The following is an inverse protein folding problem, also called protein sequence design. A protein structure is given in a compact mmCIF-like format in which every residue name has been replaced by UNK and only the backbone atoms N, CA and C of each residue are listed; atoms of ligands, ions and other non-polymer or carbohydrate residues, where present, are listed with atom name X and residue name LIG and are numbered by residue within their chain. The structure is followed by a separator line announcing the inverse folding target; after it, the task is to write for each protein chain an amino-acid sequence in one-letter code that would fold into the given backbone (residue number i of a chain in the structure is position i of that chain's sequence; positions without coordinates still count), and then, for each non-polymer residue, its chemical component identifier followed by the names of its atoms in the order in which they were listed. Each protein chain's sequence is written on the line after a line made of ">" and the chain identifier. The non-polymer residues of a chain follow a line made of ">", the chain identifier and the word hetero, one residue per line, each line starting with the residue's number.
data_IF_448546751374
#
_entry.id   IF_448546751374
#
_cell.length_a   1.000
_cell.length_b   1.000
_cell.length_c   1.000
_cell.angle_alpha   90.00
_cell.angle_beta   90.00
_cell.angle_gamma   90.00
#
_symmetry.space_group_name_H-M   'P 1'
#
loop_
_entity.id
_entity.type
_entity.pdbx_description
1 polymer ?
#
# COMPACT_ATOMS: atom_id res chain seq x y z
N UNK A 1 44.54 -80.53 12.57
CA UNK A 1 43.97 -79.20 12.08
C UNK A 1 44.08 -78.14 13.30
N UNK A 2 44.61 -78.03 14.26
CA UNK A 2 44.94 -76.96 15.33
C UNK A 2 46.04 -75.92 15.18
N UNK A 3 46.67 -76.65 14.06
CA UNK A 3 48.19 -76.01 13.71
C UNK A 3 48.02 -74.74 12.85
N UNK A 4 47.17 -74.67 12.06
CA UNK A 4 46.80 -73.83 11.04
C UNK A 4 46.12 -72.40 11.23
N UNK A 5 45.23 -72.62 12.25
CA UNK A 5 44.93 -71.12 12.89
C UNK A 5 45.32 -70.27 13.61
N UNK A 6 46.80 -70.65 13.82
CA UNK A 6 47.32 -69.77 14.77
C UNK A 6 48.73 -69.01 13.91
N UNK A 7 48.50 -69.22 12.80
CA UNK A 7 49.33 -68.27 11.57
C UNK A 7 48.08 -67.27 11.20
N UNK A 8 47.35 -67.53 10.81
CA UNK A 8 45.93 -66.47 10.76
C UNK A 8 45.86 -65.12 11.49
N UNK A 9 46.21 -65.40 12.79
CA UNK A 9 45.92 -64.33 13.70
C UNK A 9 47.37 -63.50 13.97
N UNK A 10 48.41 -63.70 13.68
CA UNK A 10 49.72 -62.94 13.51
C UNK A 10 49.98 -62.57 12.64
N UNK A 11 49.34 -61.87 11.46
CA UNK A 11 48.96 -61.35 10.27
C UNK A 11 47.84 -60.09 10.02
N UNK A 12 47.13 -60.18 11.27
CA UNK A 12 46.58 -59.42 10.99
C UNK A 12 46.77 -57.91 11.64
N UNK A 13 47.55 -57.83 12.74
CA UNK A 13 48.11 -56.42 13.22
C UNK A 13 48.61 -55.84 12.21
N UNK A 14 49.66 -56.61 11.24
CA UNK A 14 50.33 -55.97 10.68
C UNK A 14 49.49 -55.24 9.10
N UNK A 15 48.50 -55.93 9.00
CA UNK A 15 47.55 -55.16 7.85
C UNK A 15 46.62 -53.83 8.15
N UNK A 16 46.57 -53.74 9.48
CA UNK A 16 45.78 -52.80 10.37
C UNK A 16 47.43 -51.09 10.54
N UNK A 17 48.13 -51.79 10.56
CA UNK A 17 49.41 -50.70 10.66
C UNK A 17 49.69 -50.17 9.43
N UNK A 18 49.69 -51.38 8.13
CA UNK A 18 49.88 -50.66 6.62
C UNK A 18 48.47 -49.62 6.50
N UNK A 19 47.59 -50.06 6.66
CA UNK A 19 46.25 -48.90 6.65
C UNK A 19 46.65 -47.56 6.95
N UNK A 20 46.53 -47.68 8.15
CA UNK A 20 47.13 -46.43 8.99
C UNK A 20 48.75 -45.42 8.62
N UNK A 21 48.97 -45.97 7.68
CA UNK A 21 50.42 -45.32 7.02
C UNK A 21 50.28 -44.85 5.61
N UNK A 22 49.26 -45.65 5.07
CA UNK A 22 48.47 -45.41 3.89
C UNK A 22 48.00 -44.21 3.88
N UNK A 23 47.09 -44.03 4.69
CA UNK A 23 46.14 -42.72 5.18
C UNK A 23 46.79 -41.84 5.54
N UNK A 24 47.76 -41.79 6.19
CA UNK A 24 48.63 -40.27 6.50
C UNK A 24 49.22 -39.75 5.46
N UNK A 25 49.45 -40.77 4.42
CA UNK A 25 50.53 -40.16 3.22
C UNK A 25 49.53 -39.41 2.20
N UNK A 26 47.83 -40.30 2.34
CA UNK A 26 46.94 -39.39 1.42
C UNK A 26 46.87 -37.92 1.77
N UNK A 27 46.86 -37.73 2.79
CA UNK A 27 46.84 -36.22 3.43
C UNK A 27 47.91 -34.90 3.73
N UNK A 28 49.38 -35.25 2.79
CA UNK A 28 50.42 -34.59 2.48
C UNK A 28 50.59 -33.73 1.01
N UNK A 29 50.71 -32.37 0.99
CA UNK A 29 50.98 -31.74 -0.05
C UNK A 29 52.39 -31.45 0.14
N UNK A 30 53.33 -31.80 -1.26
CA UNK A 30 54.38 -31.57 -1.33
C UNK A 30 54.20 -29.97 -2.45
N UNK A 31 54.52 -28.89 -1.55
CA UNK A 31 54.77 -27.46 -2.48
C UNK A 31 55.63 -27.16 -3.49
N UNK A 32 55.01 -26.80 -4.76
CA UNK A 32 55.86 -26.90 -5.80
C UNK A 32 55.99 -25.93 -6.18
N UNK A 33 57.29 -25.23 -7.31
CA UNK A 33 57.74 -23.62 -7.54
C UNK A 33 56.16 -22.82 -8.03
N UNK A 34 55.88 -21.74 -7.05
CA UNK A 34 55.39 -20.68 -7.31
C UNK A 34 53.90 -20.93 -6.78
N UNK A 35 53.59 -21.76 -5.73
CA UNK A 35 52.22 -21.82 -5.12
C UNK A 35 51.87 -20.97 -4.00
N UNK A 36 50.81 -20.69 -3.52
CA UNK A 36 50.84 -20.00 -2.64
C UNK A 36 49.65 -20.80 -1.43
N UNK A 37 49.92 -20.01 0.01
CA UNK A 37 48.52 -20.89 0.57
C UNK A 37 47.87 -20.84 0.16
N UNK A 38 46.95 -19.82 -0.37
CA UNK A 38 45.81 -19.55 -1.26
C UNK A 38 45.46 -20.60 -2.45
N UNK A 39 46.26 -20.88 -2.88
CA UNK A 39 46.26 -21.66 -4.35
C UNK A 39 46.28 -23.25 -3.84
N UNK A 40 46.62 -23.41 -2.20
CA UNK A 40 47.33 -25.34 -2.17
C UNK A 40 45.75 -25.40 -1.04
N UNK A 41 44.91 -24.68 -0.62
CA UNK A 41 44.56 -24.32 0.34
C UNK A 41 43.09 -24.73 -0.66
N UNK A 42 42.95 -23.85 -1.38
CA UNK A 42 41.29 -24.08 -2.75
C UNK A 42 41.15 -25.89 -3.00
N UNK A 43 42.75 -25.62 -3.26
CA UNK A 43 42.88 -27.07 -3.80
C UNK A 43 41.87 -28.41 -3.84
N UNK A 44 42.15 -28.51 -2.29
CA UNK A 44 42.29 -29.48 -1.45
C UNK A 44 40.31 -29.06 -0.64
N UNK A 45 39.84 -27.64 -0.83
CA UNK A 45 38.67 -27.51 -0.50
C UNK A 45 38.52 -26.71 0.95
N UNK A 46 39.99 -26.19 1.63
CA UNK A 46 40.08 -26.12 3.00
C UNK A 46 40.44 -24.40 3.21
N UNK A 47 40.37 -23.95 4.33
CA UNK A 47 40.73 -22.23 4.31
C UNK A 47 42.15 -22.28 4.50
N UNK A 48 43.16 -20.88 4.09
CA UNK A 48 44.00 -20.80 3.90
C UNK A 48 44.56 -20.69 5.50
N UNK A 49 43.16 -20.25 5.82
CA UNK A 49 43.75 -20.33 7.63
C UNK A 49 44.40 -21.80 8.72
N UNK A 50 43.23 -22.63 8.23
CA UNK A 50 43.01 -24.00 8.68
C UNK A 50 45.09 -24.96 8.26
N UNK A 51 44.84 -24.60 6.66
CA UNK A 51 46.04 -24.90 5.84
C UNK A 51 47.34 -24.37 7.01
N UNK A 52 47.20 -23.24 7.13
CA UNK A 52 48.44 -22.65 8.35
C UNK A 52 48.41 -23.17 9.37
N UNK A 53 47.51 -23.15 10.13
CA UNK A 53 47.59 -23.56 11.68
C UNK A 53 47.98 -25.29 11.64
N UNK A 54 47.59 -25.68 10.66
CA UNK A 54 47.82 -27.60 10.69
C UNK A 54 49.40 -27.45 10.20
N UNK A 55 49.92 -26.18 10.25
CA UNK A 55 51.66 -26.52 9.67
C UNK A 55 52.29 -25.09 10.36
N UNK A 56 52.50 -25.22 11.48
CA UNK A 56 52.75 -24.25 11.80
C UNK A 56 54.48 -23.70 11.65
N UNK A 57 55.17 -24.53 11.72
CA UNK A 57 56.28 -25.11 11.28
C UNK A 57 56.86 -25.09 9.95
N UNK A 58 55.92 -24.50 9.12
CA UNK A 58 56.22 -24.37 7.24
C UNK A 58 57.56 -23.41 6.87
N UNK A 59 57.99 -23.45 6.37
CA UNK A 59 59.72 -22.91 5.81
C UNK A 59 58.76 -22.33 4.93
N UNK A 60 58.44 -20.63 5.09
CA UNK A 60 57.82 -19.56 3.99
C UNK A 60 59.22 -19.00 4.02
N UNK A 61 59.10 -17.95 2.56
CA UNK A 61 59.45 -17.40 1.92
C UNK A 61 59.07 -16.09 1.08
N UNK A 62 59.22 -15.05 1.28
CA UNK A 62 58.56 -13.85 0.58
C UNK A 62 57.37 -14.15 1.17
N UNK A 63 56.32 -14.74 2.39
CA UNK A 63 54.80 -14.93 2.72
C UNK A 63 54.15 -16.10 2.29
N UNK A 64 54.79 -16.68 1.22
CA UNK A 64 54.44 -18.01 0.21
C UNK A 64 55.67 -19.24 1.27
N UNK A 65 54.50 -20.82 0.99
CA UNK A 65 55.68 -21.57 1.20
C UNK A 65 56.58 -22.26 0.31
N UNK A 66 57.46 -22.49 1.00
CA UNK A 66 58.77 -22.71 0.55
C UNK A 66 58.80 -24.22 -0.66
N UNK A 67 59.23 -24.25 -1.81
CA UNK A 67 58.84 -25.34 -2.81
C UNK A 67 59.79 -26.57 -1.84
N UNK A 68 59.36 -27.76 -2.17
CA UNK A 68 59.45 -28.70 -1.45
C UNK A 68 59.49 -28.69 0.20
N UNK A 69 58.23 -28.16 0.85
CA UNK A 69 58.02 -28.22 1.93
C UNK A 69 56.81 -28.98 1.91
N UNK A 70 56.72 -30.25 2.27
CA UNK A 70 55.64 -31.37 2.50
C UNK A 70 54.82 -30.60 3.78
N UNK A 71 53.04 -29.96 3.20
CA UNK A 71 52.38 -29.55 4.40
C UNK A 71 51.46 -30.60 4.76
N UNK A 72 50.87 -30.99 5.58
CA UNK A 72 49.87 -31.18 6.44
C UNK A 72 48.43 -30.82 5.92
N UNK A 73 47.49 -31.55 5.20
CA UNK A 73 46.42 -30.88 4.76
C UNK A 73 45.45 -32.10 6.15
N UNK A 74 44.76 -30.44 6.36
CA UNK A 74 44.18 -30.96 7.91
C UNK A 74 42.68 -31.70 6.77
N UNK A 75 42.40 -32.67 7.47
CA UNK A 75 40.63 -33.19 7.17
C UNK A 75 40.07 -31.80 6.85
N UNK A 76 39.22 -32.04 5.26
CA UNK A 76 38.16 -30.80 5.58
C UNK A 76 37.38 -31.07 6.76
N UNK A 77 37.34 -30.46 7.51
CA UNK A 77 36.31 -29.91 8.77
C UNK A 77 34.86 -30.18 7.97
N UNK A 78 34.09 -31.04 8.26
CA UNK A 78 32.69 -31.07 7.62
C UNK A 78 32.21 -29.90 7.66
N UNK A 79 32.22 -29.11 6.87
CA UNK A 79 31.53 -27.87 6.98
C UNK A 79 30.41 -28.35 7.37
N UNK A 80 29.55 -27.52 8.44
CA UNK A 80 28.08 -28.03 8.86
C UNK A 80 27.49 -28.25 7.13
N UNK A 81 26.93 -29.03 6.86
CA UNK A 81 26.00 -29.02 5.74
C UNK A 81 25.13 -27.77 6.24
N UNK A 82 25.01 -26.60 4.93
CA UNK A 82 24.63 -25.71 4.79
C UNK A 82 23.03 -26.06 5.70
N UNK A 83 22.78 -25.99 6.98
CA UNK A 83 21.47 -26.43 7.40
C UNK A 83 20.73 -25.29 6.04
N UNK A 84 20.14 -25.69 5.70
CA UNK A 84 19.04 -25.66 4.74
C UNK A 84 18.16 -24.70 6.42
N UNK A 85 18.28 -23.19 6.06
CA UNK A 85 17.54 -22.75 7.18
C UNK A 85 16.43 -22.83 6.31
N UNK A 86 15.82 -23.47 6.57
CA UNK A 86 14.27 -23.71 5.97
C UNK A 86 13.82 -22.24 4.88
N UNK A 87 13.92 -21.76 4.11
CA UNK A 87 13.92 -21.14 3.19
C UNK A 87 12.16 -20.72 3.46
N UNK A 88 11.74 -19.30 4.30
CA UNK A 88 10.69 -19.40 4.90
C UNK A 88 9.57 -20.05 3.98
N UNK A 89 8.64 -20.99 3.65
CA UNK A 89 8.20 -21.52 3.03
C UNK A 89 6.98 -20.14 2.44
N UNK A 90 6.83 -19.77 1.67
CA UNK A 90 5.82 -18.62 1.03
C UNK A 90 4.92 -19.15 1.75
N UNK A 91 3.85 -18.66 2.62
CA UNK A 91 2.61 -19.14 2.96
C UNK A 91 1.38 -18.24 1.94
N UNK A 92 0.69 -18.94 1.13
CA UNK A 92 0.00 -18.93 0.50
C UNK A 92 -1.56 -18.26 0.88
N UNK A 93 -1.74 -18.31 1.61
CA UNK A 93 -2.94 -18.01 2.95
C UNK A 93 -2.93 -18.20 4.07
N UNK A 94 -3.28 -17.40 5.05
CA UNK A 94 -3.67 -17.24 6.34
C UNK A 94 -4.74 -18.05 7.21
N UNK A 95 -4.79 -19.09 7.69
CA UNK A 95 -5.97 -19.52 8.40
C UNK A 95 -6.32 -18.59 10.19
N UNK A 96 -5.11 -18.05 10.18
CA UNK A 96 -5.12 -17.01 11.16
C UNK A 96 -4.72 -15.82 11.44
N UNK A 97 -5.06 -14.36 11.96
CA UNK A 97 -4.10 -13.23 11.38
C UNK A 97 -4.79 -12.15 12.93
N UNK A 98 -3.22 -11.49 12.85
CA UNK A 98 -3.11 -11.30 14.38
C UNK A 98 -3.37 -9.62 13.95
N UNK A 99 -3.49 -8.99 14.38
CA UNK A 99 -4.09 -7.47 13.90
C UNK A 99 -4.09 -6.35 14.68
N UNK A 100 -3.30 -4.91 14.41
CA UNK A 100 -3.00 -3.97 15.28
C UNK A 100 -3.82 -2.94 15.06
N UNK A 101 -4.84 -2.16 15.89
CA UNK A 101 -5.33 -1.05 15.62
C UNK A 101 -4.72 -0.23 17.10
N UNK A 102 -3.91 0.98 16.05
CA UNK A 102 -3.26 2.27 17.18
C UNK A 102 -4.12 3.33 16.77
N UNK A 103 -5.06 3.79 17.40
CA UNK A 103 -5.76 5.01 17.35
C UNK A 103 -5.89 6.24 18.19
N UNK A 104 -6.81 7.15 18.09
CA UNK A 104 -6.95 8.17 19.15
C UNK A 104 -8.43 7.50 19.78
N UNK A 105 -8.95 6.31 20.49
CA UNK A 105 -10.20 5.77 20.84
C UNK A 105 -10.56 6.61 21.72
N UNK A 106 -11.06 7.52 21.78
CA UNK A 106 -11.72 8.51 23.05
C UNK A 106 -13.17 9.03 22.37
N UNK A 107 -14.27 8.32 22.91
CA UNK A 107 -15.65 9.25 22.20
C UNK A 107 -15.35 10.72 22.92
N UNK A 108 -14.92 10.92 24.07
CA UNK A 108 -15.01 12.38 24.69
C UNK A 108 -15.14 13.56 23.61
N UNK A 109 -13.96 13.53 22.47
CA UNK A 109 -13.89 14.35 21.26
C UNK A 109 -14.28 14.53 19.88
N UNK A 110 -14.69 15.31 19.70
CA UNK A 110 -15.16 14.54 17.69
C UNK A 110 -13.98 13.66 16.92
N UNK A 111 -12.94 14.17 17.20
CA UNK A 111 -11.73 13.26 16.39
C UNK A 111 -11.65 12.15 16.66
N UNK A 112 -11.82 11.63 18.06
CA UNK A 112 -12.01 10.29 18.90
C UNK A 112 -13.03 9.42 18.05
N UNK A 113 -14.07 10.33 18.35
CA UNK A 113 -16.14 9.65 18.32
C UNK A 113 -15.64 8.76 17.04
N UNK A 114 -14.89 9.92 16.42
CA UNK A 114 -14.91 9.32 14.67
C UNK A 114 -14.18 8.06 14.49
N UNK A 115 -13.10 8.00 14.85
CA UNK A 115 -11.91 6.93 15.06
C UNK A 115 -12.19 5.79 15.81
N UNK A 116 -13.40 6.11 16.65
CA UNK A 116 -14.34 4.92 17.53
C UNK A 116 -15.16 3.94 16.89
N UNK A 117 -15.98 4.89 15.83
CA UNK A 117 -16.79 4.48 14.65
C UNK A 117 -16.02 3.88 13.67
N UNK A 118 -14.99 4.27 13.26
CA UNK A 118 -13.99 3.89 12.55
C UNK A 118 -13.43 2.61 12.56
N UNK A 119 -13.08 1.88 13.98
CA UNK A 119 -12.61 0.74 14.70
C UNK A 119 -14.07 0.23 15.00
N UNK A 120 -15.33 0.52 14.92
CA UNK A 120 -16.60 -0.39 14.91
C UNK A 120 -16.65 -1.15 13.18
N UNK A 121 -16.45 -0.25 12.48
CA UNK A 121 -16.29 -0.75 11.32
C UNK A 121 -15.10 -1.86 10.73
N UNK A 122 -14.06 -1.52 10.88
CA UNK A 122 -12.99 -2.72 11.48
C UNK A 122 -13.15 -4.01 11.85
N UNK A 123 -14.58 -3.88 13.21
CA UNK A 123 -14.85 -5.03 13.95
C UNK A 123 -15.54 -6.03 13.09
N UNK A 124 -16.62 -4.64 12.17
CA UNK A 124 -17.38 -5.86 11.59
C UNK A 124 -16.91 -6.10 10.50
N UNK A 125 -15.56 -5.71 9.84
CA UNK A 125 -14.97 -6.53 8.49
C UNK A 125 -14.60 -7.85 9.28
N UNK A 126 -13.66 -7.95 10.35
CA UNK A 126 -13.03 -8.84 11.45
C UNK A 126 -14.05 -10.21 11.22
N UNK A 127 -15.70 -10.09 11.91
CA UNK A 127 -16.53 -10.71 12.12
C UNK A 127 -17.05 -11.24 10.41
N UNK A 128 -16.71 -10.48 9.69
CA UNK A 128 -17.17 -10.69 7.83
C UNK A 128 -16.11 -11.82 7.47
N UNK A 129 -14.77 -11.91 8.54
CA UNK A 129 -13.70 -12.74 7.61
C UNK A 129 -14.12 -13.77 8.51
N UNK A 130 -13.97 -13.49 9.66
CA UNK A 130 -14.09 -14.64 10.74
C UNK A 130 -15.28 -15.79 10.71
N UNK A 131 -16.63 -15.21 9.82
CA UNK A 131 -17.20 -15.95 9.06
C UNK A 131 -16.43 -17.03 7.97
N UNK A 132 -15.64 -16.44 7.25
CA UNK A 132 -15.31 -17.50 5.97
C UNK A 132 -14.38 -18.32 6.52
N UNK A 133 -14.02 -18.46 8.21
CA UNK A 133 -13.61 -19.57 8.82
C UNK A 133 -11.67 -19.43 9.04
N UNK A 134 -11.48 -18.16 8.85
CA UNK A 134 -10.04 -17.16 9.40
C UNK A 134 -10.36 -16.97 11.12
N UNK A 135 -9.73 -17.08 11.80
CA UNK A 135 -9.39 -16.80 13.21
C UNK A 135 -8.93 -15.33 12.79
N UNK A 136 -9.31 -14.19 13.74
CA UNK A 136 -8.79 -12.75 13.90
C UNK A 136 -8.33 -12.69 14.98
N UNK A 137 -7.66 -12.14 15.70
CA UNK A 137 -6.92 -11.43 16.92
C UNK A 137 -6.56 -10.19 17.12
N UNK A 138 -7.64 -9.16 17.53
CA UNK A 138 -7.42 -7.23 17.30
C UNK A 138 -6.87 -7.21 18.54
N UNK A 139 -5.33 -6.65 18.47
CA UNK A 139 -4.72 -5.40 19.24
C UNK A 139 -4.86 -3.99 19.32
N UNK A 140 -6.25 -3.36 20.13
CA UNK A 140 -6.59 -2.22 20.02
C UNK A 140 -5.92 -1.73 20.99
N UNK A 141 -5.19 -0.42 20.69
CA UNK A 141 -4.04 0.39 21.49
C UNK A 141 -4.98 2.39 21.45
N UNK A 142 -5.23 2.37 22.49
CA UNK A 142 -5.32 4.06 22.45
C UNK A 142 -4.35 4.55 22.10
N UNK A 143 -3.99 5.55 21.29
CA UNK A 143 -2.68 6.37 20.85
C UNK A 143 -2.60 7.58 21.84
N UNK A 144 -3.99 7.99 22.47
CA UNK A 144 -3.74 9.55 23.19
C UNK A 144 -4.01 10.29 22.26
N UNK A 145 -4.09 11.85 22.92
CA UNK A 145 -3.52 13.11 22.00
C UNK A 145 -1.76 12.96 21.98
N UNK A 146 -1.13 13.86 20.72
CA UNK A 146 0.50 14.00 20.85
C UNK A 146 1.20 13.97 21.76
N UNK A 147 0.44 13.78 22.90
CA UNK A 147 1.55 13.86 24.29
C UNK A 147 1.80 12.51 24.75
N UNK A 148 1.01 11.54 24.15
CA UNK A 148 1.77 10.09 24.06
C UNK A 148 2.92 9.90 23.17
N UNK A 149 3.59 9.62 23.38
CA UNK A 149 5.34 8.80 22.79
C UNK A 149 4.73 7.86 22.41
N UNK A 150 4.75 7.70 20.64
CA UNK A 150 4.76 6.57 20.47
C UNK A 150 5.40 5.13 20.48
N UNK A 151 6.78 6.08 20.55
CA UNK A 151 8.06 4.68 21.13
C UNK A 151 7.92 4.12 22.07
N UNK A 152 7.43 5.21 23.21
CA UNK A 152 6.60 4.38 24.61
C UNK A 152 5.41 3.35 24.54
N UNK A 153 4.28 3.97 23.75
CA UNK A 153 3.81 2.88 23.77
C UNK A 153 3.99 1.18 23.30
N UNK A 154 4.92 1.53 22.08
CA UNK A 154 4.88 0.52 21.44
C UNK A 154 6.34 -0.60 22.03
N UNK A 155 6.97 0.06 22.78
CA UNK A 155 7.83 -0.07 23.80
C UNK A 155 7.38 -1.51 24.69
N UNK A 156 5.76 -0.73 25.01
CA UNK A 156 5.05 -1.54 26.35
C UNK A 156 4.48 -2.32 25.96
N UNK A 157 4.05 -1.99 24.67
CA UNK A 157 2.89 -3.67 24.01
C UNK A 157 3.99 -3.41 22.77
N UNK A 158 5.28 -3.70 23.20
CA UNK A 158 6.05 -4.82 21.95
C UNK A 158 6.09 -5.98 21.70
N UNK A 159 5.27 -7.24 23.08
CA UNK A 159 5.02 -8.72 22.77
C UNK A 159 3.76 -8.90 22.04
N UNK A 160 2.81 -7.74 22.11
CA UNK A 160 1.90 -7.99 21.79
C UNK A 160 1.25 -7.15 19.91
N UNK A 161 2.42 -6.56 19.55
CA UNK A 161 2.14 -6.17 18.29
C UNK A 161 3.60 -6.09 17.52
N UNK A 162 4.40 -7.54 17.87
CA UNK A 162 5.95 -7.45 17.02
C UNK A 162 5.18 -8.29 15.88
N UNK A 163 4.11 -9.60 16.04
CA UNK A 163 3.71 -10.47 15.47
C UNK A 163 2.64 -10.32 14.92
N UNK A 164 2.08 -9.33 14.61
CA UNK A 164 1.00 -8.52 14.07
C UNK A 164 1.07 -8.89 12.48
N UNK A 165 -0.12 -9.27 11.61
CA UNK A 165 0.29 -9.09 10.25
C UNK A 165 0.09 -7.64 9.13
N UNK A 166 -0.63 -6.93 10.38
CA UNK A 166 -0.96 -5.37 9.66
C UNK A 166 -1.30 -4.68 10.68
N UNK A 167 -0.98 -2.94 10.78
CA UNK A 167 -1.36 -2.42 12.04
C UNK A 167 -2.53 -1.09 11.26
N UNK A 168 -3.36 -0.74 11.53
CA UNK A 168 -3.94 0.45 11.14
C UNK A 168 -4.01 1.45 11.97
N UNK A 169 -3.52 2.56 11.43
CA UNK A 169 -3.19 3.58 12.15
C UNK A 169 -1.45 4.59 11.95
N UNK A 170 -1.27 5.47 12.64
CA UNK A 170 -2.11 6.19 13.34
C UNK A 170 -2.73 7.45 12.36
N UNK A 171 -3.18 8.41 13.36
CA UNK A 171 -4.27 9.49 12.47
C UNK A 171 -3.05 10.76 12.64
N UNK A 172 -2.48 10.67 13.59
CA UNK A 172 -1.10 11.86 13.78
C UNK A 172 0.08 11.68 12.96
N UNK A 173 -0.16 12.58 12.24
CA UNK A 173 1.60 12.77 11.45
C UNK A 173 2.80 12.54 12.14
N UNK A 174 3.13 13.16 13.22
CA UNK A 174 4.28 13.21 14.22
C UNK A 174 4.28 11.15 15.11
N UNK A 175 3.51 10.59 14.79
CA UNK A 175 3.10 9.24 15.34
C UNK A 175 3.76 8.16 13.59
N UNK A 176 3.42 8.84 12.90
CA UNK A 176 4.01 8.29 11.56
C UNK A 176 5.17 7.62 11.57
N UNK A 177 6.47 8.07 11.72
CA UNK A 177 7.65 8.14 11.57
C UNK A 177 8.03 6.66 12.70
N UNK A 178 7.78 6.88 14.00
CA UNK A 178 8.35 5.88 15.40
C UNK A 178 7.41 4.28 14.65
N UNK A 179 6.42 4.65 14.59
CA UNK A 179 5.41 3.39 13.94
C UNK A 179 5.96 2.89 12.88
N UNK A 180 6.44 3.56 12.17
CA UNK A 180 6.61 2.54 10.46
C UNK A 180 8.10 2.05 10.93
N UNK A 181 8.90 2.53 11.38
CA UNK A 181 10.41 1.90 11.56
C UNK A 181 9.96 0.55 12.66
N UNK A 182 9.38 1.07 13.11
CA UNK A 182 8.50 -0.40 14.33
C UNK A 182 8.12 -1.80 13.25
N UNK A 183 6.83 -1.22 12.42
CA UNK A 183 6.49 -2.07 11.28
C UNK A 183 7.55 -2.38 10.35
N UNK A 184 8.74 -1.50 9.76
CA UNK A 184 9.93 -2.22 9.05
C UNK A 184 10.56 -3.01 9.62
N UNK A 185 10.98 -2.91 11.26
CA UNK A 185 11.86 -3.95 12.22
C UNK A 185 11.49 -5.39 12.32
N UNK A 186 9.50 -5.33 11.98
CA UNK A 186 8.78 -6.70 12.00
C UNK A 186 8.41 -6.97 10.94
N UNK A 187 9.08 -7.13 9.81
CA UNK A 187 7.83 -7.04 8.82
C UNK A 187 6.31 -6.68 8.55
N UNK A 188 5.78 -6.04 9.51
CA UNK A 188 4.39 -5.69 9.60
C UNK A 188 3.66 -4.49 8.32
N UNK A 189 2.98 -4.70 7.98
CA UNK A 189 2.35 -4.11 6.97
C UNK A 189 1.39 -2.71 7.43
N UNK A 190 1.69 -1.51 7.46
CA UNK A 190 1.08 -0.02 8.09
C UNK A 190 0.60 -0.25 7.10
N UNK A 191 -0.92 0.29 7.38
CA UNK A 191 -2.04 0.89 6.71
C UNK A 191 -2.31 2.77 7.79
N UNK A 192 -2.39 3.42 7.02
CA UNK A 192 -2.42 4.84 6.91
C UNK A 192 -3.73 5.10 6.62
N UNK A 193 -5.04 5.53 7.56
CA UNK A 193 -6.21 5.55 6.85
C UNK A 193 -6.30 6.98 6.29
N UNK A 194 -5.75 8.08 7.80
CA UNK A 194 -5.58 9.56 7.13
C UNK A 194 -4.51 10.43 7.07
N UNK A 195 -3.20 9.53 7.33
CA UNK A 195 -1.81 10.23 6.90
C UNK A 195 -1.36 9.46 5.85
N UNK A 196 0.22 9.82 6.04
CA UNK A 196 1.02 9.52 4.68
C UNK A 196 2.39 9.62 5.39
N UNK A 197 3.42 8.98 4.78
CA UNK A 197 4.81 9.14 5.15
C UNK A 197 4.90 10.35 4.99
N UNK A 198 6.38 10.60 5.38
CA UNK A 198 7.01 11.83 4.52
C UNK A 198 8.68 12.19 4.45
N UNK A 199 8.72 10.88 4.13
CA UNK A 199 9.74 10.12 4.22
C UNK A 199 10.45 9.51 2.41
N UNK A 200 11.73 9.99 2.07
CA UNK A 200 11.98 9.06 0.70
C UNK A 200 11.99 7.20 0.81
N UNK A 201 12.20 7.33 2.39
CA UNK A 201 12.77 6.16 2.68
C UNK A 201 12.08 4.51 1.91
N UNK A 202 12.97 3.65 2.26
CA UNK A 202 12.58 2.22 1.49
C UNK A 202 11.01 1.56 2.42
N UNK A 203 10.03 1.83 2.20
CA UNK A 203 8.47 1.24 2.57
C UNK A 203 7.55 0.59 1.82
N UNK A 204 8.21 -0.60 2.00
CA UNK A 204 7.11 -1.23 0.76
C UNK A 204 6.02 -2.02 1.49
N UNK A 205 5.87 -1.86 2.81
CA UNK A 205 4.78 -2.31 3.64
C UNK A 205 4.16 -1.38 4.10
N UNK A 206 4.04 -0.10 3.22
CA UNK A 206 3.55 1.27 4.00
C UNK A 206 2.26 1.60 2.78
N UNK A 207 0.93 1.77 3.81
CA UNK A 207 -0.22 1.92 2.61
C UNK A 207 -0.35 2.67 3.07
N UNK A 208 -1.03 4.00 2.35
CA UNK A 208 -1.26 5.51 2.69
C UNK A 208 -2.82 5.24 1.73
N UNK A 209 -4.00 4.88 3.08
CA UNK A 209 -5.26 4.84 2.05
C UNK A 209 -6.09 6.09 1.50
N UNK A 210 -5.76 7.16 2.46
CA UNK A 210 -6.62 8.53 1.83
C UNK A 210 -5.37 9.60 1.29
N UNK A 211 -5.28 8.82 0.01
CA UNK A 211 -4.03 9.48 -0.99
C UNK A 211 -4.09 11.45 -0.95
N UNK A 212 -3.00 12.06 -0.85
CA UNK A 212 -2.44 13.41 -0.50
C UNK A 212 -3.59 13.91 -1.62
N UNK A 213 -4.17 15.70 -1.82
CA UNK A 213 -4.89 15.93 -2.46
C UNK A 213 -3.97 15.98 -3.57
N UNK A 214 -3.27 16.27 -4.29
CA UNK A 214 -2.29 16.34 -5.73
C UNK A 214 -1.91 14.76 -5.87
N UNK A 215 -2.32 14.19 -5.70
CA UNK A 215 -2.57 12.30 -6.08
C UNK A 215 -3.92 12.78 -6.46
N UNK A 216 -4.85 12.50 -5.62
CA UNK A 216 -5.77 12.29 -6.06
C UNK A 216 -6.71 13.41 -6.93
N UNK A 217 -5.68 14.10 -7.24
CA UNK A 217 -6.20 15.35 -7.97
C UNK A 217 -5.96 15.23 -9.61
N UNK A 218 -4.43 14.20 -9.49
CA UNK A 218 -3.96 13.84 -11.08
C UNK A 218 -4.79 12.80 -11.49
N UNK A 219 -4.79 11.89 -10.43
CA UNK A 219 -5.61 10.82 -10.79
C UNK A 219 -7.39 11.05 -11.52
N UNK A 220 -7.96 11.91 -11.12
CA UNK A 220 -9.20 12.39 -11.00
C UNK A 220 -9.23 13.52 -12.59
N UNK A 221 -7.74 13.92 -13.18
CA UNK A 221 -8.07 14.79 -13.90
C UNK A 221 -8.00 13.59 -15.31
N UNK A 222 -6.93 12.32 -15.48
CA UNK A 222 -6.71 11.59 -16.17
C UNK A 222 -8.11 10.99 -16.58
N UNK A 223 -9.15 10.61 -15.10
CA UNK A 223 -10.01 9.53 -15.30
C UNK A 223 -11.27 10.95 -15.63
N UNK A 224 -11.28 12.04 -16.12
CA UNK A 224 -12.24 13.03 -16.58
C UNK A 224 -11.59 13.19 -17.95
N UNK A 225 -10.48 13.53 -18.28
CA UNK A 225 -9.58 13.41 -19.93
C UNK A 225 -10.38 12.05 -20.48
N UNK A 226 -10.00 10.75 -20.07
CA UNK A 226 -10.36 9.67 -20.39
C UNK A 226 -12.16 9.43 -20.90
N UNK A 227 -12.81 9.93 -19.49
CA UNK A 227 -14.34 9.34 -19.57
C UNK A 227 -14.93 10.52 -20.92
N UNK A 228 -14.47 11.83 -20.62
CA UNK A 228 -15.22 12.88 -21.70
C UNK A 228 -15.09 12.37 -23.18
N UNK A 229 -15.95 12.90 -23.61
CA UNK A 229 -16.06 12.94 -25.62
C UNK A 229 -14.42 13.12 -26.03
N UNK A 230 -14.29 12.65 -26.88
CA UNK A 230 -13.35 13.02 -27.74
C UNK A 230 -12.55 14.05 -28.09
N UNK A 231 -13.52 15.06 -28.74
CA UNK A 231 -13.75 15.93 -29.03
C UNK A 231 -14.53 17.27 -28.32
N UNK A 232 -14.61 17.01 -26.91
CA UNK A 232 -15.14 18.08 -25.69
C UNK A 232 -14.66 19.17 -25.41
N UNK A 233 -15.44 20.06 -25.59
CA UNK A 233 -14.79 21.54 -25.25
C UNK A 233 -14.40 22.04 -23.71
N UNK A 234 -13.23 22.23 -23.19
CA UNK A 234 -13.14 22.22 -21.71
C UNK A 234 -13.30 23.26 -21.72
N UNK A 235 -13.77 24.06 -20.20
CA UNK A 235 -14.10 25.61 -20.11
C UNK A 235 -13.31 25.51 -18.64
N UNK A 236 -12.43 25.97 -18.63
CA UNK A 236 -12.23 26.43 -17.13
C UNK A 236 -13.06 27.45 -16.42
N UNK A 237 -13.96 27.40 -15.18
CA UNK A 237 -14.52 28.77 -15.08
C UNK A 237 -13.67 29.08 -14.02
N UNK A 238 -13.28 30.81 -13.97
CA UNK A 238 -12.80 31.35 -13.10
C UNK A 238 -13.87 32.02 -12.17
N UNK A 239 -14.07 32.14 -10.76
CA UNK A 239 -15.19 32.41 -9.85
C UNK A 239 -14.97 33.60 -9.31
N UNK A 240 -13.81 34.41 -9.49
CA UNK A 240 -13.32 34.87 -8.96
C UNK A 240 -12.47 34.66 -7.77
N UNK A 241 -13.05 34.03 -6.95
CA UNK A 241 -12.54 33.28 -5.17
C UNK A 241 -12.16 31.80 -5.58
N UNK A 242 -10.74 31.16 -6.46
CA UNK A 242 -10.38 30.00 -6.38
C UNK A 242 -10.06 29.67 -5.14
N UNK A 243 -10.87 28.50 -4.90
CA UNK A 243 -10.20 27.70 -3.41
C UNK A 243 -8.87 26.87 -3.91
N UNK A 244 -8.23 26.42 -2.89
CA UNK A 244 -7.17 25.47 -2.75
C UNK A 244 -7.32 23.98 -3.65
N UNK A 245 -8.68 23.46 -3.50
CA UNK A 245 -8.85 22.35 -4.31
C UNK A 245 -9.33 22.19 -5.52
N UNK A 246 -10.09 23.86 -6.22
CA UNK A 246 -10.05 23.74 -7.27
C UNK A 246 -8.91 24.22 -8.17
N UNK A 247 -8.37 25.14 -7.48
CA UNK A 247 -7.05 25.28 -7.90
C UNK A 247 -6.73 24.45 -8.55
N UNK A 248 -6.01 23.15 -7.48
CA UNK A 248 -5.51 22.28 -7.77
C UNK A 248 -5.50 21.41 -8.80
N UNK A 249 -7.15 21.19 -9.11
CA UNK A 249 -7.50 20.23 -9.40
C UNK A 249 -7.91 20.37 -10.97
N UNK A 250 -8.16 21.85 -11.27
CA UNK A 250 -8.34 22.91 -12.82
C UNK A 250 -6.74 23.33 -13.20
N UNK A 251 -5.41 22.79 -12.22
CA UNK A 251 -4.21 22.91 -12.68
C UNK A 251 -4.11 21.86 -13.22
N UNK A 252 -4.20 20.49 -12.61
CA UNK A 252 -3.69 19.04 -13.57
C UNK A 252 -4.84 18.95 -14.21
N UNK A 253 -6.03 19.24 -14.18
CA UNK A 253 -6.43 19.06 -15.34
C UNK A 253 -5.93 19.87 -17.01
N UNK A 254 -5.46 21.04 -16.56
CA UNK A 254 -4.78 21.74 -18.09
C UNK A 254 -3.13 21.07 -18.37
N UNK A 255 -2.89 20.61 -17.18
CA UNK A 255 -2.14 19.61 -17.68
C UNK A 255 -1.94 18.25 -18.25
N UNK A 256 -3.01 17.95 -17.93
CA UNK A 256 -3.07 16.24 -18.32
C UNK A 256 -3.77 16.83 -19.85
N UNK A 257 -4.65 17.80 -20.24
CA UNK A 257 -4.81 18.03 -21.63
C UNK A 257 -3.75 18.39 -22.43
N UNK A 258 -2.74 19.56 -22.09
CA UNK A 258 -1.80 19.49 -22.57
C UNK A 258 -1.49 18.64 -22.95
N UNK A 259 -0.19 17.64 -22.33
CA UNK A 259 -0.40 16.49 -22.79
C UNK A 259 -0.51 16.14 -24.27
N UNK A 260 -2.24 15.76 -23.91
CA UNK A 260 -3.31 15.62 -25.36
C UNK A 260 -3.48 16.33 -26.40
N UNK A 261 -2.53 17.56 -26.07
CA UNK A 261 -2.23 18.61 -27.01
C UNK A 261 -4.14 18.72 -27.15
N UNK A 262 -4.80 19.39 -26.13
CA UNK A 262 -6.14 19.75 -26.04
C UNK A 262 -6.24 20.74 -25.62
N UNK A 263 -7.00 22.16 -25.65
CA UNK A 263 -6.64 23.54 -25.11
C UNK A 263 -7.80 23.20 -23.98
N UNK A 264 -7.77 23.41 -22.93
CA UNK A 264 -9.01 24.85 -22.08
C UNK A 264 -9.29 26.24 -22.62
N UNK A 265 -9.99 26.12 -22.20
CA UNK A 265 -10.43 27.93 -22.26
C UNK A 265 -10.84 28.51 -20.94
N UNK A 266 -10.94 29.41 -20.90
CA UNK A 266 -11.01 30.30 -19.92
C UNK A 266 -12.12 31.32 -19.71
N UNK A 267 -12.89 30.80 -18.89
CA UNK A 267 -14.25 32.36 -18.95
C UNK A 267 -14.45 32.30 -17.52
N UNK A 268 -15.06 33.76 -17.75
CA UNK A 268 -14.74 34.13 -15.70
C UNK A 268 -16.68 34.02 -16.03
N UNK A 269 -16.69 33.62 -14.36
CA UNK A 269 -18.11 33.82 -13.99
C UNK A 269 -19.61 34.75 -13.75
N UNK A 270 -18.63 35.97 -14.23
CA UNK A 270 -18.87 37.54 -14.47
C UNK A 270 -19.65 38.05 -15.90
N UNK A 271 -18.94 36.84 -16.91
CA UNK A 271 -18.86 36.71 -18.26
C UNK A 271 -20.14 37.29 -19.08
N UNK A 272 -21.00 38.23 -19.66
CA UNK A 272 -21.55 38.12 -20.66
C UNK A 272 -22.44 37.26 -21.18
N UNK A 273 -23.54 36.74 -21.73
CA UNK A 273 -23.59 36.21 -22.32
C UNK A 273 -22.77 36.33 -24.23
N UNK A 274 -22.06 36.98 -24.42
CA UNK A 274 -21.66 37.27 -25.83
C UNK A 274 -19.48 36.42 -25.16
N UNK A 275 -19.16 36.80 -23.95
CA UNK A 275 -18.37 35.68 -23.37
C UNK A 275 -18.46 34.38 -23.42
N UNK A 276 -19.67 34.28 -22.66
CA UNK A 276 -20.03 32.35 -22.70
C UNK A 276 -20.04 31.74 -24.66
N UNK A 277 -20.87 32.50 -25.21
CA UNK A 277 -20.47 32.31 -26.78
C UNK A 277 -19.50 31.68 -27.53
N UNK A 278 -18.29 32.69 -26.58
CA UNK A 278 -17.09 32.58 -27.22
C UNK A 278 -16.40 31.83 -26.58
N UNK A 279 -16.56 31.49 -25.68
CA UNK A 279 -16.20 30.03 -24.65
C UNK A 279 -16.65 28.66 -25.14
N UNK A 280 -18.29 28.70 -25.51
CA UNK A 280 -18.68 27.43 -25.63
C UNK A 280 -18.45 27.11 -27.37
N UNK A 281 -18.73 25.80 -27.67
CA UNK A 281 -19.05 24.95 -28.75
C UNK A 281 -20.37 24.46 -29.07
N UNK A 282 -20.86 24.89 -30.05
CA UNK A 282 -22.12 24.64 -30.80
C UNK A 282 -22.57 22.88 -31.12
N UNK A 283 -21.03 22.58 -31.12
CA UNK A 283 -20.79 21.17 -32.22
C UNK A 283 -20.36 20.13 -31.04
N UNK A 284 -19.88 20.55 -29.98
CA UNK A 284 -19.07 19.62 -29.19
C UNK A 284 -19.44 19.90 -27.80
N UNK A 285 -19.79 18.81 -26.99
CA UNK A 285 -20.21 19.04 -25.64
C UNK A 285 -19.11 20.20 -24.83
N UNK A 286 -19.55 21.21 -24.09
CA UNK A 286 -18.92 22.15 -23.40
C UNK A 286 -18.76 21.46 -22.11
N UNK A 287 -17.71 21.26 -21.61
CA UNK A 287 -17.30 20.45 -19.92
C UNK A 287 -16.89 21.71 -19.32
N UNK A 288 -17.66 22.12 -18.02
CA UNK A 288 -17.19 23.57 -17.54
C UNK A 288 -17.13 23.07 -16.06
N UNK A 289 -15.97 23.54 -15.79
CA UNK A 289 -14.47 23.23 -14.62
C UNK A 289 -14.94 24.33 -13.88
N UNK A 290 -15.63 24.39 -12.69
CA UNK A 290 -15.30 26.20 -11.83
C UNK A 290 -13.73 25.96 -11.16
N UNK A 291 -13.01 26.67 -10.85
CA UNK A 291 -12.17 26.64 -9.89
C UNK A 291 -12.53 27.03 -8.34
N UNK A 292 -13.74 26.72 -7.95
CA UNK A 292 -13.98 26.92 -6.93
C UNK A 292 -15.00 25.64 -6.04
N UNK A 293 -14.78 25.17 -5.33
CA UNK A 293 -15.20 23.92 -4.59
C UNK A 293 -16.98 23.98 -3.83
N UNK A 294 -16.93 25.34 -3.21
CA UNK A 294 -17.96 25.55 -2.57
C UNK A 294 -19.40 25.88 -3.04
N UNK A 295 -20.32 25.53 -2.18
CA UNK A 295 -21.67 25.71 -2.30
C UNK A 295 -22.31 27.25 -3.13
N UNK A 296 -21.71 28.24 -2.39
CA UNK A 296 -22.16 29.87 -3.29
C UNK A 296 -21.17 30.27 -4.43
N UNK A 297 -21.01 29.74 -4.59
CA UNK A 297 -20.21 29.57 -6.14
C UNK A 297 -20.87 28.57 -7.26
N UNK A 298 -21.09 27.38 -6.29
CA UNK A 298 -21.94 26.24 -7.33
C UNK A 298 -23.22 26.93 -7.62
N UNK A 299 -24.22 27.68 -6.61
CA UNK A 299 -25.35 28.21 -6.79
C UNK A 299 -25.12 29.58 -7.68
N UNK A 300 -24.37 30.41 -7.96
CA UNK A 300 -24.31 31.58 -8.98
C UNK A 300 -23.98 31.11 -10.08
N UNK A 301 -23.45 29.91 -10.50
CA UNK A 301 -22.54 28.91 -11.41
C UNK A 301 -24.03 28.33 -12.42
N UNK A 302 -24.56 27.68 -11.20
CA UNK A 302 -26.13 27.32 -11.63
C UNK A 302 -27.26 27.72 -12.34
N UNK A 303 -27.26 29.03 -11.06
CA UNK A 303 -28.64 30.05 -12.14
C UNK A 303 -28.36 30.60 -13.69
N UNK A 304 -26.40 31.50 -13.33
CA UNK A 304 -25.98 31.29 -14.81
C UNK A 304 -26.35 30.13 -16.05
N UNK A 305 -25.71 29.35 -15.89
CA UNK A 305 -25.84 28.33 -16.41
C UNK A 305 -27.34 27.85 -16.91
N UNK A 306 -28.25 28.50 -16.27
CA UNK A 306 -30.36 27.94 -16.48
C UNK A 306 -30.04 29.01 -17.12
N UNK A 307 -29.72 30.36 -16.96
CA UNK A 307 -30.36 31.53 -18.03
C UNK A 307 -29.74 31.40 -19.33
N UNK A 308 -28.51 30.66 -19.59
CA UNK A 308 -28.05 30.75 -20.89
C UNK A 308 -28.38 29.88 -21.64
N UNK A 309 -28.96 28.57 -20.76
CA UNK A 309 -29.00 27.57 -21.60
C UNK A 309 -30.65 28.10 -22.37
N UNK A 310 -31.44 27.92 -21.30
CA UNK A 310 -32.69 28.83 -21.82
C UNK A 310 -32.82 29.82 -22.89
N UNK A 311 -31.87 30.78 -22.81
CA UNK A 311 -31.64 31.17 -23.97
C UNK A 311 -31.06 31.41 -25.37
N UNK A 312 -30.23 29.84 -24.63
CA UNK A 312 -28.87 29.36 -25.79
C UNK A 312 -28.97 27.71 -26.21
N UNK A 313 -30.09 27.25 -26.71
CA UNK A 313 -30.63 25.37 -26.57
C UNK A 313 -29.71 25.17 -27.59
N UNK A 314 -28.83 25.61 -28.24
CA UNK A 314 -27.78 24.63 -28.83
C UNK A 314 -26.77 24.35 -28.44
N UNK A 315 -26.23 24.89 -27.24
CA UNK A 315 -25.00 24.65 -26.64
C UNK A 315 -25.44 23.07 -25.65
N UNK A 316 -24.86 22.17 -25.84
CA UNK A 316 -24.93 20.86 -24.63
C UNK A 316 -23.36 21.33 -23.50
N UNK A 317 -24.70 21.51 -21.98
CA UNK A 317 -23.37 22.02 -21.44
C UNK A 317 -23.48 20.88 -20.40
N UNK A 318 -22.14 20.66 -19.79
CA UNK A 318 -21.84 19.54 -18.50
C UNK A 318 -21.03 20.00 -17.68
N UNK A 319 -21.43 19.42 -16.41
CA UNK A 319 -20.54 20.28 -15.31
C UNK A 319 -19.48 19.41 -14.71
N UNK A 320 -18.46 19.65 -14.29
CA UNK A 320 -16.96 18.58 -13.80
C UNK A 320 -16.97 19.25 -12.50
N UNK A 321 -17.21 18.17 -11.60
CA UNK A 321 -16.62 18.54 -9.89
C UNK A 321 -16.36 18.30 -9.64
N UNK A 322 -16.26 18.07 -7.86
CA UNK A 322 -15.67 18.03 -7.03
C UNK A 322 -16.50 16.97 -5.63
N UNK A 323 -15.79 16.53 -5.17
CA UNK A 323 -16.19 15.24 -3.65
C UNK A 323 -17.36 15.95 -3.33
N UNK A 324 -16.85 17.32 -2.92
CA UNK A 324 -18.14 18.40 -1.69
C UNK A 324 -19.55 18.52 -2.45
N UNK A 325 -19.19 18.45 -3.97
CA UNK A 325 -20.83 18.56 -4.34
C UNK A 325 -22.01 17.30 -4.14
N UNK A 326 -21.29 16.42 -4.12
CA UNK A 326 -22.24 15.27 -3.24
C UNK A 326 -22.98 15.56 -1.91
N UNK A 327 -22.79 16.47 -1.29
CA UNK A 327 -23.12 17.04 0.07
C UNK A 327 -24.18 18.43 -0.35
N UNK A 328 -24.22 18.73 -1.37
CA UNK A 328 -25.15 19.24 -1.77
C UNK A 328 -26.52 19.18 -2.53
N UNK A 329 -26.47 17.75 -2.35
CA UNK A 329 -27.51 17.32 -3.21
C UNK A 329 -29.00 17.68 -2.96
N UNK A 330 -29.50 17.84 -1.85
CA UNK A 330 -30.79 18.43 -1.25
C UNK A 330 -31.42 20.03 -2.15
N UNK A 331 -29.92 20.63 -2.19
CA UNK A 331 -30.40 21.79 -3.07
C UNK A 331 -30.16 22.41 -4.27
N UNK A 332 -29.27 21.09 -5.15
CA UNK A 332 -28.70 21.10 -6.31
C UNK A 332 -28.79 20.24 -7.56
N UNK A 333 -29.63 19.11 -6.94
CA UNK A 333 -29.55 17.60 -7.59
C UNK A 333 -30.44 18.11 -8.78
N UNK A 334 -31.70 19.27 -8.99
CA UNK A 334 -31.84 19.09 -10.29
C UNK A 334 -30.93 19.76 -11.33
N UNK A 335 -29.81 21.11 -10.30
CA UNK A 335 -28.92 21.40 -11.41
C UNK A 335 -28.05 20.54 -12.14
N UNK A 336 -27.66 19.41 -11.37
CA UNK A 336 -26.43 18.44 -11.70
C UNK A 336 -27.08 17.03 -12.60
N UNK A 337 -28.60 16.90 -12.42
CA UNK A 337 -29.27 16.57 -13.50
C UNK A 337 -29.56 17.14 -14.58
N UNK A 338 -29.74 18.67 -14.56
CA UNK A 338 -30.01 19.47 -16.31
C UNK A 338 -28.80 19.48 -16.73
N UNK A 339 -27.29 19.23 -16.12
CA UNK A 339 -26.37 19.98 -16.91
C UNK A 339 -25.40 18.66 -16.67
N UNK A 340 -25.53 17.68 -16.74
CA UNK A 340 -25.04 16.08 -17.00
C UNK A 340 -23.89 15.98 -16.14
N UNK A 341 -23.95 16.51 -14.82
CA UNK A 341 -22.93 16.12 -14.05
C UNK A 341 -21.82 15.18 -13.95
N UNK A 342 -20.69 15.03 -13.53
CA UNK A 342 -19.66 14.45 -13.26
C UNK A 342 -19.40 15.24 -11.95
N UNK A 343 -18.92 14.27 -10.98
CA UNK A 343 -18.35 14.48 -9.72
C UNK A 343 -16.99 13.47 -9.13
N UNK A 344 -15.67 14.06 -9.74
CA UNK A 344 -15.26 13.30 -9.03
C UNK A 344 -15.30 13.04 -7.58
N UNK A 345 -14.42 11.38 -7.06
CA UNK A 345 -14.16 11.21 -5.32
C UNK A 345 -13.54 9.85 -5.57
N UNK A 346 -12.88 9.90 -4.29
CA UNK A 346 -12.21 8.34 -3.95
C UNK A 346 -13.27 7.35 -3.25
N UNK A 347 -14.27 7.79 -2.47
CA UNK A 347 -15.57 7.14 -1.98
C UNK A 347 -16.81 7.72 -2.54
N UNK A 348 -17.70 6.38 -2.73
CA UNK A 348 -19.11 7.15 -2.38
C UNK A 348 -19.96 5.80 -2.02
N UNK A 349 -21.15 6.11 -1.50
CA UNK A 349 -22.32 5.58 -1.11
C UNK A 349 -23.67 6.12 -1.24
N UNK A 350 -24.39 5.55 -2.12
CA UNK A 350 -25.64 5.79 -2.37
C UNK A 350 -26.95 6.12 -0.79
N UNK A 351 -27.31 6.59 -0.26
CA UNK A 351 -27.72 6.79 0.74
C UNK A 351 -29.20 6.01 0.65
N UNK A 352 -29.66 5.63 -0.31
CA UNK A 352 -30.80 5.20 -0.29
C UNK A 352 -30.73 3.41 -0.87
N UNK A 353 -29.06 2.72 -0.97
CA UNK A 353 -29.53 1.74 -2.17
C UNK A 353 -29.50 0.62 -0.79
N UNK A 354 -29.75 -0.40 -1.16
CA UNK A 354 -30.16 -1.12 -0.26
C UNK A 354 -28.77 -1.76 0.61
N UNK A 355 -27.71 -2.04 0.10
CA UNK A 355 -27.01 -1.92 0.12
C UNK A 355 -26.38 -1.16 1.31
N UNK A 356 -26.10 -0.19 1.41
CA UNK A 356 -26.00 1.08 2.17
C UNK A 356 -26.76 0.70 3.77
N UNK A 357 -28.42 0.91 3.11
CA UNK A 357 -29.63 0.78 4.52
C UNK A 357 -29.01 -1.06 4.72
N UNK A 358 -28.75 -2.10 4.18
CA UNK A 358 -28.71 -2.87 4.97
C UNK A 358 -27.22 -3.06 6.09
N UNK A 359 -25.80 -1.85 5.46
CA UNK A 359 -25.25 -1.95 6.17
C UNK A 359 -25.59 -0.88 7.63
N UNK A 360 -26.29 0.17 7.39
CA UNK A 360 -26.58 0.83 8.63
C UNK A 360 -27.37 0.32 9.42
N UNK A 361 -28.38 -0.73 9.27
CA UNK A 361 -29.43 -1.82 10.20
C UNK A 361 -28.24 -2.97 10.56
N UNK A 362 -27.42 -2.76 10.11
CA UNK A 362 -26.21 -3.71 10.57
C UNK A 362 -25.45 -3.22 11.72
N UNK A 363 -24.84 -1.66 11.51
CA UNK A 363 -24.07 -1.30 12.30
C UNK A 363 -25.11 -0.82 13.40
N UNK A 364 -26.31 -0.43 13.73
CA UNK A 364 -27.20 -0.18 14.99
C UNK A 364 -27.54 -1.26 15.13
N UNK A 365 -27.97 -2.36 14.83
CA UNK A 365 -27.89 -3.67 15.35
C UNK A 365 -26.65 -4.22 16.65
N UNK A 366 -25.29 -3.89 15.87
CA UNK A 366 -24.36 -4.78 16.49
C UNK A 366 -23.53 -3.63 17.76
N UNK A 367 -24.16 -1.92 17.14
CA UNK A 367 -23.26 -1.10 18.40
C UNK A 367 -24.58 -0.55 19.19
N UNK A 368 -25.60 -0.40 18.94
CA UNK A 368 -26.78 -0.06 19.67
C UNK A 368 -27.33 1.41 19.44
N UNK A 369 -26.41 1.87 18.13
CA UNK A 369 -26.72 3.40 18.06
C UNK A 369 -26.44 3.52 16.51
N UNK A 370 -27.01 4.38 15.87
CA UNK A 370 -27.03 4.59 14.74
C UNK A 370 -25.32 4.84 14.05
N UNK A 371 -25.01 4.97 12.56
CA UNK A 371 -23.42 5.70 12.38
C UNK A 371 -23.70 7.48 12.55
N UNK A 372 -22.72 7.69 12.74
CA UNK A 372 -22.58 9.44 13.00
C UNK A 372 -22.89 10.02 11.17
N UNK A 373 -23.51 11.23 11.24
CA UNK A 373 -23.62 11.96 10.02
C UNK A 373 -22.68 12.59 9.93
N UNK A 374 -21.81 12.04 8.76
CA UNK A 374 -20.84 12.06 8.22
C UNK A 374 -20.61 11.95 6.61
N UNK A 375 -19.29 12.85 6.63
CA UNK A 375 -18.88 12.64 5.07
C UNK A 375 -17.13 12.44 4.83
N UNK A 376 -16.40 11.36 4.33
CA UNK A 376 -17.18 9.73 4.41
C UNK A 376 -17.87 9.56 5.81
N UNK A 377 -18.40 8.32 5.46
CA UNK A 377 -18.87 7.83 6.63
C UNK A 377 -17.72 6.72 7.42
N UNK A 378 -17.23 7.09 8.64
CA UNK A 378 -16.38 6.42 9.01
C UNK A 378 -16.50 4.83 9.57
N UNK A 379 -17.43 4.60 9.86
CA UNK A 379 -17.96 2.95 10.14
C UNK A 379 -17.74 2.30 8.44
N UNK A 380 -17.99 2.76 7.53
CA UNK A 380 -17.36 2.29 6.03
C UNK A 380 -16.74 2.27 5.98
N UNK A 381 -15.67 2.88 6.47
CA UNK A 381 -14.42 3.36 5.98
C UNK A 381 -13.86 2.32 6.44
N UNK A 382 -13.88 2.24 8.12
CA UNK A 382 -12.94 1.38 8.54
C UNK A 382 -13.66 0.10 8.09
N UNK A 383 -14.48 -0.71 7.95
CA UNK A 383 -14.91 -2.01 7.61
C UNK A 383 -14.66 -2.28 6.13
N UNK A 384 -14.57 -1.05 5.19
CA UNK A 384 -14.04 -1.40 3.72
C UNK A 384 -12.16 -1.82 3.72
N UNK A 385 -11.80 -0.99 4.46
CA UNK A 385 -10.32 -1.14 4.60
C UNK A 385 -9.67 -1.99 5.29
N UNK A 386 -10.30 -2.29 6.61
CA UNK A 386 -10.44 -4.06 7.40
C UNK A 386 -10.60 -5.08 6.63
N UNK A 387 -11.94 -5.45 6.07
CA UNK A 387 -12.17 -6.19 4.87
C UNK A 387 -10.82 -6.61 3.47
N UNK A 388 -10.59 -5.31 2.78
CA UNK A 388 -10.05 -5.39 1.94
C UNK A 388 -8.19 -5.98 2.32
N UNK A 389 -7.41 -5.80 3.87
CA UNK A 389 -6.41 -6.43 4.40
C UNK A 389 -6.84 -7.44 4.89
N UNK A 390 -7.59 -7.57 5.69
CA UNK A 390 -8.24 -9.04 6.39
C UNK A 390 -8.21 -10.22 5.71
N UNK A 391 -9.18 -9.89 4.68
CA UNK A 391 -9.75 -10.84 3.44
C UNK A 391 -8.50 -11.28 2.28
N UNK A 392 -7.98 -10.42 1.84
CA UNK A 392 -6.82 -10.17 0.93
C UNK A 392 -5.41 -10.63 1.54
N UNK A 393 -4.89 -10.61 3.42
CA UNK A 393 -3.97 -11.45 4.09
C UNK A 393 -4.20 -12.80 4.15
N UNK A 394 -5.63 -12.98 4.51
CA UNK A 394 -5.97 -14.39 4.32
C UNK A 394 -6.11 -15.21 2.94
N UNK A 395 -6.80 -14.39 2.07
CA UNK A 395 -6.44 -15.36 0.78
C UNK A 395 -5.11 -15.27 -0.08
N UNK A 396 -4.15 -14.70 0.18
CA UNK A 396 -3.22 -13.86 -1.04
C UNK A 396 -1.77 -14.72 0.01
N UNK A 397 -2.21 -14.68 1.97
CA UNK A 397 -0.65 -14.87 2.41
C UNK A 397 0.29 -13.65 2.62
N UNK A 398 1.75 -14.27 2.06
CA UNK A 398 2.94 -13.39 1.68
C UNK A 398 3.44 -13.01 0.69
N UNK A 399 2.09 -13.49 -0.37
CA UNK A 399 1.54 -12.93 -1.80
C UNK A 399 0.75 -11.75 -1.66
N UNK A 400 0.91 -11.31 -0.97
CA UNK A 400 -0.63 -9.76 -1.17
C UNK A 400 -0.15 -9.32 -2.19
N UNK A 401 1.04 -8.27 -1.36
CA UNK A 401 1.14 -7.71 -1.90
C UNK A 401 1.63 -7.37 -3.97
N UNK A 402 1.82 -8.77 -4.37
CA UNK A 402 2.34 -8.96 -5.48
C UNK A 402 0.80 -9.78 -6.27
N UNK A 403 -0.01 -9.74 -5.43
CA UNK A 403 -1.29 -10.09 -6.00
C UNK A 403 -2.26 -9.23 -5.52
N UNK A 404 -2.53 -8.29 -5.05
CA UNK A 404 -3.60 -7.50 -3.93
C UNK A 404 -4.79 -6.84 -5.61
N UNK A 405 -4.17 -7.01 -6.40
CA UNK A 405 -5.19 -6.45 -7.65
C UNK A 405 -6.10 -7.27 -8.20
N UNK A 406 -6.00 -8.69 -7.43
CA UNK A 406 -7.07 -10.00 -7.54
C UNK A 406 -7.92 -9.67 -6.54
N UNK A 407 -7.88 -8.73 -5.90
CA UNK A 407 -8.93 -8.97 -4.72
C UNK A 407 -10.02 -8.24 -5.55
N UNK A 408 -11.73 -9.00 -5.28
CA UNK A 408 -12.92 -8.44 -5.86
C UNK A 408 -13.61 -7.57 -4.58
N UNK A 409 -13.18 -6.71 -4.76
CA UNK A 409 -14.11 -5.40 -3.91
C UNK A 409 -15.50 -5.57 -4.04
N UNK A 410 -16.04 -5.15 -2.75
CA UNK A 410 -17.39 -5.05 -3.00
C UNK A 410 -17.52 -3.92 -2.20
N UNK A 411 -17.42 -2.74 -1.95
CA UNK A 411 -17.18 -1.80 -0.93
C UNK A 411 -18.68 -1.27 -0.54
N UNK A 412 -18.68 -0.84 1.20
CA UNK A 412 -19.98 -0.03 1.30
C UNK A 412 -19.56 1.64 0.68
N UNK A 413 -18.22 2.02 0.50
CA UNK A 413 -18.21 3.41 0.37
C UNK A 413 -16.94 3.27 -0.40
N UNK A 414 -15.85 2.70 -0.22
CA UNK A 414 -14.11 2.72 -0.50
C UNK A 414 -13.93 1.93 -1.02
N UNK A 415 -13.43 1.88 -1.93
CA UNK A 415 -12.31 1.03 -2.94
C UNK A 415 -10.79 1.40 -3.03
N UNK A 416 -9.88 0.54 -3.08
CA UNK A 416 -8.74 0.69 -3.17
C UNK A 416 -7.94 0.05 -4.28
N UNK A 417 -6.70 1.31 -5.02
CA UNK A 417 -5.71 0.83 -6.37
C UNK A 417 -4.58 1.01 -5.30
N UNK A 418 -4.00 0.33 -4.78
CA UNK A 418 -2.26 0.74 -4.07
C UNK A 418 -1.63 0.64 -5.06
N UNK A 419 -1.20 1.92 -5.65
CA UNK A 419 0.21 1.65 -6.57
C UNK A 419 1.41 2.25 -5.51
N UNK A 420 3.04 1.84 -5.80
CA UNK A 420 4.03 2.31 -5.50
C UNK A 420 4.75 3.40 -6.55
N UNK A 421 4.40 4.83 -6.52
CA UNK A 421 5.13 5.88 -6.86
C UNK A 421 6.34 5.62 -7.20
N UNK A 422 7.89 5.07 -6.31
CA UNK A 422 8.28 4.86 -6.72
C UNK A 422 9.23 3.65 -6.42
N UNK A 423 10.15 3.15 -6.66
CA UNK A 423 10.94 1.20 -6.50
C UNK A 423 11.01 1.55 -4.85
N UNK A 424 10.08 0.50 -4.20
CA UNK A 424 10.59 0.28 -2.99
C UNK A 424 9.95 1.06 -1.83
N UNK A 425 8.95 2.67 -2.28
CA UNK A 425 8.28 3.64 -1.43
C UNK A 425 7.09 2.86 -1.28
N UNK A 426 6.12 3.86 0.11
CA UNK A 426 4.97 3.20 0.13
C UNK A 426 3.75 3.37 -0.66
N UNK A 427 2.78 2.72 -0.90
CA UNK A 427 1.88 2.70 -1.28
C UNK A 427 0.39 3.08 -1.05
N UNK A 428 0.30 3.86 -2.23
CA UNK A 428 -0.77 5.48 -2.39
C UNK A 428 -1.80 4.40 -2.67
N UNK A 429 -3.02 4.93 -2.35
CA UNK A 429 -4.51 4.53 -3.12
C UNK A 429 -4.80 5.85 -4.31
N UNK A 430 -4.44 5.16 -4.90
CA UNK A 430 -5.08 6.06 -6.78
C UNK A 430 -6.36 5.42 -6.82
N UNK A 431 -7.05 5.18 -6.43
CA UNK A 431 -8.52 4.78 -6.46
C UNK A 431 -9.45 6.25 -6.92
N UNK A 432 -10.04 6.61 -8.40
CA UNK A 432 -10.75 8.05 -7.99
C UNK A 432 -11.84 6.82 -8.97
N UNK A 433 -13.53 7.97 -8.93
CA UNK A 433 -14.26 7.16 -9.74
C UNK A 433 -14.82 8.66 -9.80
N UNK A 434 -15.83 8.73 -11.25
CA UNK A 434 -17.08 9.89 -11.11
C UNK A 434 -18.52 9.54 -10.50
N UNK A 435 -19.07 10.05 -10.17
CA UNK A 435 -20.51 10.45 -9.77
C UNK A 435 -21.13 10.56 -11.06
N UNK A 436 -21.94 10.30 -11.58
CA UNK A 436 -22.44 10.96 -12.84
C UNK A 436 -24.25 11.10 -12.98
N UNK A 437 -24.34 12.21 -12.81
CA UNK A 437 -26.12 12.70 -12.86
C UNK A 437 -26.33 12.87 -14.01
N UNK A 438 -26.98 11.79 -14.22
CA UNK A 438 -27.44 11.89 -15.87
C UNK A 438 -28.64 12.72 -16.32
N UNK A 439 -28.85 13.62 -17.11
CA UNK A 439 -30.39 14.04 -17.56
C UNK A 439 -31.47 13.01 -17.56
N UNK A 440 -31.01 11.90 -17.66
CA UNK A 440 -32.33 10.90 -17.04
C UNK A 440 -32.67 10.51 -16.02
N UNK A 441 -31.87 11.29 -14.96
CA UNK A 441 -31.97 11.39 -13.32
C UNK A 441 -31.83 9.90 -12.77
N UNK A 442 -30.40 9.49 -13.41
CA UNK A 442 -29.86 8.63 -12.91
C UNK A 442 -28.58 8.65 -12.34
N UNK A 443 -28.04 7.97 -11.25
CA UNK A 443 -26.80 7.97 -10.37
C UNK A 443 -26.06 6.96 -11.02
N UNK A 444 -24.81 6.88 -11.48
CA UNK A 444 -24.29 6.22 -11.92
C UNK A 444 -22.75 6.25 -11.71
N UNK A 445 -22.17 5.45 -11.17
CA UNK A 445 -20.47 5.58 -10.97
C UNK A 445 -19.51 4.95 -12.34
N UNK A 446 -18.63 5.64 -12.92
CA UNK A 446 -18.07 5.74 -14.14
C UNK A 446 -16.50 5.56 -13.41
N UNK A 447 -15.79 4.45 -13.81
CA UNK A 447 -14.37 3.99 -13.43
C UNK A 447 -13.61 4.18 -14.70
#
# INVERSE_FOLDING_TARGET
>A
MKRLLSLILICLPCLLWAQGTMQQLQHMHQVRKGETWTAIAAKYGISELALKQANPDAKVKKRKPKKGTLLTIPDACPQPEPVDEPVPSVRTSFNSLSIGVLLPLEESSDRGAKMVEFYQGLLMAADSVRRSGVDITIHALHTGSTKVSMQQLLSKHKQELQHVHVIFGPVDGAQVEPLNQFCMQNNIRLVMPFTHTQGEANQPLAYTATAPSNVSATDAAALVQKTMEKKANYVILNTNEPDTRGALFTGKLKECLAEKKVAARVLNIDGDDFAYESAFNQTQVNCIIPDNTGIKSLNILCTKLRDFAAAHPQYRIRLVGYPEWMTYTETLLDCFYQFDTYAYCTYYSHPLSPSTQSFDNAFASNFGHPMMMSFPRYAMMGFDMGYYFMHGLAALGDTFEAKQGKIKQQPAQHNFLFQQDAEGGERMNHFVQLVHYSTDQKITLVQ
#
